data_IF_428071857252
#
_entry.id   IF_428071857252
#
_cell.length_a   1.000
_cell.length_b   1.000
_cell.length_c   1.000
_cell.angle_alpha   90.00
_cell.angle_beta   90.00
_cell.angle_gamma   90.00
#
_symmetry.space_group_name_H-M   'P 1'
#
loop_
_entity.id
_entity.type
_entity.pdbx_description
1 polymer ?
#
# COMPACT_ATOMS: atom_id res chain seq x y z
N UNK A 1 -30.35 -2.89 11.59
CA UNK A 1 -28.95 -2.87 12.45
C UNK A 1 -28.02 -1.60 11.50
N UNK A 2 -27.92 -0.74 12.96
CA UNK A 2 -27.78 0.61 12.21
C UNK A 2 -26.07 0.37 11.36
N UNK A 3 -25.89 1.42 10.34
CA UNK A 3 -24.67 1.82 9.51
C UNK A 3 -24.36 2.84 10.58
N UNK A 4 -23.35 2.90 11.65
CA UNK A 4 -22.67 4.13 12.73
C UNK A 4 -21.78 5.09 11.14
N UNK A 5 -22.17 6.10 11.10
CA UNK A 5 -21.80 6.87 9.75
C UNK A 5 -20.92 7.63 10.48
N UNK A 6 -19.56 6.79 10.05
CA UNK A 6 -18.21 8.04 10.17
C UNK A 6 -18.56 8.98 9.95
N UNK A 7 -18.95 9.86 9.65
CA UNK A 7 -19.03 11.28 8.60
C UNK A 7 -18.39 12.40 8.76
N UNK A 8 -17.27 12.21 9.41
CA UNK A 8 -16.40 13.27 9.68
C UNK A 8 -14.84 13.26 10.22
N UNK A 9 -14.51 11.44 10.39
CA UNK A 9 -13.05 11.24 10.91
C UNK A 9 -12.60 9.95 10.47
N UNK A 10 -11.76 9.64 10.24
CA UNK A 10 -11.17 8.88 9.54
C UNK A 10 -9.58 8.27 10.22
N UNK A 11 -9.61 7.03 11.75
CA UNK A 11 -8.45 6.83 12.29
C UNK A 11 -7.92 5.78 11.22
N UNK A 12 -6.51 5.88 10.50
CA UNK A 12 -5.93 5.21 10.09
C UNK A 12 -4.38 4.64 10.98
N UNK A 13 -4.16 3.45 10.98
CA UNK A 13 -2.88 2.77 10.99
C UNK A 13 -2.13 2.46 10.00
N UNK A 14 -1.29 3.07 9.80
CA UNK A 14 -0.13 2.95 8.50
C UNK A 14 0.63 1.42 8.94
N UNK A 15 0.96 0.59 8.24
CA UNK A 15 2.25 -0.36 8.32
C UNK A 15 2.91 -0.43 7.02
N UNK A 16 4.22 -0.02 6.80
CA UNK A 16 5.07 -0.97 6.10
C UNK A 16 5.43 -2.07 5.93
N UNK A 17 4.72 -2.76 4.75
CA UNK A 17 5.32 -4.02 3.80
C UNK A 17 6.20 -4.55 3.47
N UNK A 18 7.34 -3.68 3.39
CA UNK A 18 8.70 -3.94 2.66
C UNK A 18 9.02 -2.86 1.52
N UNK A 19 8.91 -1.38 2.28
CA UNK A 19 8.89 -0.57 1.01
C UNK A 19 10.49 0.64 1.24
N UNK A 20 10.56 1.31 1.03
CA UNK A 20 11.61 2.12 0.94
C UNK A 20 12.26 3.05 1.48
N UNK A 21 11.25 3.42 2.07
CA UNK A 21 10.43 4.31 2.94
C UNK A 21 10.36 5.71 2.30
N UNK A 22 10.17 6.07 1.13
CA UNK A 22 9.89 6.75 0.26
C UNK A 22 8.08 7.19 0.50
N UNK A 23 7.05 6.79 0.50
CA UNK A 23 5.85 6.80 0.66
C UNK A 23 5.43 7.31 2.46
N UNK A 24 6.31 6.51 3.13
CA UNK A 24 6.17 7.11 4.58
C UNK A 24 7.03 8.32 4.88
N UNK A 25 7.27 9.14 3.99
CA UNK A 25 8.07 10.23 4.40
C UNK A 25 6.87 11.26 3.33
N UNK A 26 6.11 10.85 2.66
CA UNK A 26 5.10 12.07 2.31
C UNK A 26 3.49 11.86 2.98
N UNK A 27 3.57 10.15 3.39
CA UNK A 27 2.62 10.03 4.53
C UNK A 27 3.19 10.86 5.78
N UNK A 28 4.32 11.35 5.93
CA UNK A 28 4.61 11.91 7.72
C UNK A 28 4.68 13.33 7.32
N UNK A 29 4.67 13.96 6.10
CA UNK A 29 4.28 15.72 5.76
C UNK A 29 3.31 15.67 6.11
N UNK A 30 2.12 15.11 5.87
CA UNK A 30 0.77 15.04 6.26
C UNK A 30 0.49 15.22 7.65
N UNK A 31 1.27 15.02 8.42
CA UNK A 31 1.37 15.26 9.90
C UNK A 31 1.83 16.56 9.95
N UNK A 32 2.41 17.28 9.35
CA UNK A 32 3.32 18.51 9.70
C UNK A 32 1.65 19.84 9.16
N UNK A 33 2.02 20.85 9.81
CA UNK A 33 1.37 22.12 9.31
C UNK A 33 1.04 22.87 8.65
N UNK A 34 1.81 22.17 7.27
CA UNK A 34 1.36 22.60 6.25
C UNK A 34 0.41 22.04 5.40
N UNK A 35 0.57 20.67 5.29
CA UNK A 35 -0.86 19.85 4.98
C UNK A 35 -2.07 18.95 5.79
N UNK A 36 -1.52 19.36 7.35
CA UNK A 36 -2.57 19.47 8.37
C UNK A 36 -3.61 18.47 7.96
N UNK A 37 -3.46 17.33 7.87
CA UNK A 37 -4.55 16.02 7.90
C UNK A 37 -5.65 16.01 8.78
N UNK A 38 -5.41 16.53 10.32
CA UNK A 38 -6.28 16.54 11.52
C UNK A 38 -7.25 17.33 11.17
N UNK A 39 -6.95 18.52 10.73
CA UNK A 39 -7.99 19.27 9.33
C UNK A 39 -9.15 18.94 8.84
N UNK A 40 -9.10 17.71 8.06
CA UNK A 40 -10.14 17.09 7.55
C UNK A 40 -10.52 15.88 7.91
N UNK A 41 -10.28 15.80 9.44
CA UNK A 41 -10.35 14.68 10.18
C UNK A 41 -9.49 13.23 10.11
N UNK A 42 -8.35 13.51 9.22
CA UNK A 42 -7.68 12.40 9.18
C UNK A 42 -6.85 11.91 10.29
N UNK A 43 -6.81 10.98 11.01
CA UNK A 43 -5.37 10.62 11.96
C UNK A 43 -4.50 9.59 12.02
N UNK A 44 -3.32 9.53 12.55
CA UNK A 44 -2.34 8.23 12.29
C UNK A 44 -2.44 7.96 13.39
N UNK A 45 -3.11 7.00 14.31
CA UNK A 45 -3.60 5.86 15.72
C UNK A 45 -2.42 5.02 15.76
N UNK A 46 -1.56 4.77 16.86
CA UNK A 46 -0.48 3.72 16.95
C UNK A 46 -1.40 2.48 17.06
N UNK A 47 -2.51 2.01 17.43
CA UNK A 47 -3.18 1.03 17.91
C UNK A 47 -4.17 0.49 17.10
N UNK A 48 -3.66 -0.77 16.17
CA UNK A 48 -4.79 -1.01 15.50
C UNK A 48 -6.22 -1.27 15.72
N UNK A 49 -6.34 -1.61 17.06
CA UNK A 49 -7.27 -1.64 17.23
C UNK A 49 -8.28 0.00 17.65
N UNK A 50 -7.79 0.81 17.71
CA UNK A 50 -8.44 2.37 17.09
C UNK A 50 -8.27 3.00 16.09
N UNK A 51 -8.29 1.68 14.97
CA UNK A 51 -8.13 2.37 13.35
C UNK A 51 -9.31 1.86 12.34
N UNK A 52 -9.71 3.03 11.98
CA UNK A 52 -11.12 2.12 11.00
C UNK A 52 -10.43 1.71 9.48
N UNK A 53 -8.89 2.29 8.93
CA UNK A 53 -8.46 2.39 8.25
C UNK A 53 -7.25 1.52 8.12
N UNK A 54 -6.61 0.38 7.23
CA UNK A 54 -5.22 0.44 6.81
C UNK A 54 -4.79 0.60 6.36
N UNK A 55 -3.54 1.41 6.39
CA UNK A 55 -2.60 2.44 5.03
C UNK A 55 -1.94 1.35 5.01
N UNK A 56 -0.72 0.41 3.95
CA UNK A 56 -0.26 -0.58 3.22
C UNK A 56 0.95 0.11 2.49
N UNK A 57 1.98 0.40 2.63
CA UNK A 57 3.25 1.08 1.61
C UNK A 57 4.03 0.05 1.58
N UNK A 58 4.70 -0.06 0.22
CA UNK A 58 5.78 -1.28 -0.27
C UNK A 58 4.90 -2.50 -0.33
N UNK A 59 6.35 -2.98 -1.51
CA UNK A 59 5.32 -4.60 -2.02
C UNK A 59 5.53 -5.38 -0.47
N UNK A 60 4.32 -6.29 -0.71
CA UNK A 60 4.58 -7.11 0.42
C UNK A 60 5.62 -8.04 0.53
N UNK A 61 6.40 -8.11 1.20
CA UNK A 61 7.51 -8.96 1.67
C UNK A 61 7.07 -10.42 2.25
N UNK A 62 7.41 -11.17 2.04
CA UNK A 62 7.14 -12.07 2.33
C UNK A 62 7.25 -12.69 4.24
N UNK A 63 8.19 -11.49 4.77
CA UNK A 63 8.47 -12.00 6.22
C UNK A 63 7.70 -11.22 6.77
N UNK A 64 6.76 -9.86 6.15
CA UNK A 64 5.36 -9.54 7.06
C UNK A 64 4.11 -9.53 6.45
N UNK A 65 3.87 -10.91 5.81
CA UNK A 65 2.72 -11.50 4.78
C UNK A 65 1.78 -11.82 7.20
N UNK A 66 2.93 -12.35 7.70
CA UNK A 66 2.01 -12.91 9.05
C UNK A 66 1.61 -11.37 10.09
N UNK A 67 2.76 -10.67 10.08
CA UNK A 67 2.34 -9.17 11.60
C UNK A 67 1.30 -8.29 10.18
N UNK A 68 1.35 -8.26 8.82
CA UNK A 68 -0.05 -7.50 8.33
C UNK A 68 -1.09 -8.35 8.51
N UNK A 69 -1.30 -9.78 8.03
CA UNK A 69 -2.85 -10.46 8.76
C UNK A 69 -2.80 -10.37 9.96
N UNK A 70 -2.92 -10.10 10.76
CA UNK A 70 -2.67 -9.59 12.43
C UNK A 70 -3.03 -8.50 12.77
N UNK A 71 -2.71 -7.69 11.93
CA UNK A 71 -2.20 -6.19 12.31
C UNK A 71 -3.87 -6.18 11.31
N UNK A 72 -4.60 -6.22 10.15
CA UNK A 72 -5.72 -6.51 9.71
C UNK A 72 -6.94 -7.07 11.08
N UNK A 73 -6.12 -8.06 11.11
CA UNK A 73 -7.24 -9.06 12.26
C UNK A 73 -8.03 -8.16 13.68
N UNK A 74 -6.90 -7.19 13.89
CA UNK A 74 -6.67 -6.35 15.22
C UNK A 74 -8.25 -5.12 15.07
N UNK A 75 -8.00 -4.92 13.74
CA UNK A 75 -9.02 -3.82 13.40
C UNK A 75 -10.53 -3.99 13.44
N UNK A 76 -11.39 -2.93 14.26
CA UNK A 76 -12.77 -3.23 14.28
C UNK A 76 -13.06 -3.52 13.02
N UNK A 77 -14.65 -3.72 13.33
CA UNK A 77 -15.44 -3.62 11.55
C UNK A 77 -16.19 -2.58 12.09
N UNK A 78 -17.00 -2.05 11.21
CA UNK A 78 -16.48 -1.86 9.66
C UNK A 78 -14.55 -1.46 9.34
N UNK A 79 -14.11 -1.92 8.60
CA UNK A 79 -12.48 -1.30 8.35
C UNK A 79 -12.24 -1.42 6.70
N UNK A 80 -11.59 -0.59 6.24
CA UNK A 80 -11.20 -0.19 5.23
C UNK A 80 -9.46 -0.39 4.90
N UNK A 81 -8.75 -0.52 3.71
CA UNK A 81 -7.82 -0.89 3.28
C UNK A 81 -7.20 -0.09 2.30
N UNK A 82 -6.14 0.35 2.59
CA UNK A 82 -5.73 1.57 1.19
C UNK A 82 -3.85 0.72 1.10
N UNK A 83 -3.96 0.98 -0.52
CA UNK A 83 -2.48 0.83 -0.69
C UNK A 83 -2.23 2.28 -1.25
N UNK A 84 -1.06 1.96 -0.45
CA UNK A 84 -0.45 3.64 -0.97
C UNK A 84 0.79 3.15 -1.75
N UNK A 85 1.18 4.10 -2.67
CA UNK A 85 2.22 3.51 -3.79
C UNK A 85 2.44 3.10 -4.74
N UNK A 86 3.11 2.78 -5.85
CA UNK A 86 2.96 1.50 -6.75
C UNK A 86 3.08 0.33 -6.33
N UNK A 87 4.64 0.11 -5.70
CA UNK A 87 4.77 -0.96 -4.85
C UNK A 87 3.85 -1.90 -3.92
N UNK A 88 2.67 -1.12 -3.65
CA UNK A 88 1.90 -1.60 -2.53
C UNK A 88 0.57 -2.41 -3.56
N UNK A 89 0.32 -1.59 -4.95
CA UNK A 89 -0.37 -2.07 -6.01
C UNK A 89 0.23 -2.68 -6.81
N UNK A 90 1.40 -3.29 -6.56
CA UNK A 90 2.11 -4.73 -7.44
C UNK A 90 2.33 -4.31 -8.57
N UNK A 91 2.98 -2.87 -8.69
CA UNK A 91 4.17 -2.73 -10.25
C UNK A 91 5.34 -1.63 -9.32
N UNK A 92 6.34 -1.45 -9.81
CA UNK A 92 7.32 -0.68 -10.05
C UNK A 92 8.42 -1.78 -9.68
N UNK A 93 9.54 -1.12 -8.93
CA UNK A 93 10.49 -1.83 -9.22
C UNK A 93 10.88 -3.10 -8.65
N UNK A 94 10.15 -3.19 -7.43
CA UNK A 94 9.87 -4.65 -6.76
C UNK A 94 9.17 -5.72 -7.59
N UNK A 95 8.45 -5.34 -8.53
CA UNK A 95 7.41 -6.06 -9.59
C UNK A 95 7.96 -7.78 -10.03
N UNK A 96 7.42 -8.70 -9.03
CA UNK A 96 8.02 -10.22 -9.30
C UNK A 96 9.45 -10.18 -8.59
N UNK A 97 9.70 -9.91 -7.89
CA UNK A 97 10.94 -9.43 -6.59
C UNK A 97 11.00 -11.06 -5.98
N UNK A 98 12.26 -11.88 -5.83
CA UNK A 98 12.04 -13.36 -5.15
C UNK A 98 11.62 -13.47 -3.21
N UNK A 99 11.44 -12.30 -2.75
CA UNK A 99 11.33 -12.09 -1.91
C UNK A 99 10.12 -11.24 -1.13
N UNK A 100 9.50 -11.03 -2.21
CA UNK A 100 8.16 -10.52 -2.01
C UNK A 100 6.57 -11.51 -3.12
N UNK A 101 5.36 -11.36 -1.92
CA UNK A 101 4.66 -11.81 -2.54
C UNK A 101 3.57 -10.38 -3.64
N UNK A 102 4.29 -9.56 -4.61
CA UNK A 102 3.93 -8.23 -5.21
C UNK A 102 3.26 -7.74 -4.05
N UNK A 103 2.02 -7.35 -4.55
CA UNK A 103 1.22 -6.07 -3.86
C UNK A 103 -0.09 -6.11 -3.15
N UNK A 104 -0.20 -5.30 -2.61
CA UNK A 104 -1.38 -5.78 -1.37
C UNK A 104 -2.48 -6.67 -2.03
N UNK A 105 -3.17 -6.43 -2.85
CA UNK A 105 -4.26 -7.08 -3.74
C UNK A 105 -3.74 -8.32 -3.74
N UNK A 106 -3.33 -8.96 -4.18
CA UNK A 106 -2.33 -10.91 -4.29
C UNK A 106 -2.19 -11.20 -2.86
N UNK A 107 -1.88 -10.21 -2.12
CA UNK A 107 -1.40 -10.65 -0.79
C UNK A 107 -2.23 -11.01 0.08
N UNK A 108 -3.29 -10.14 0.16
CA UNK A 108 -4.41 -9.86 1.30
C UNK A 108 -6.11 -10.11 0.58
N UNK A 109 -6.31 -9.03 0.04
CA UNK A 109 -7.84 -9.13 -0.31
C UNK A 109 -7.83 -7.44 -1.37
N UNK A 110 -8.67 -7.08 -2.13
CA UNK A 110 -8.89 -6.41 -2.69
C UNK A 110 -8.55 -4.95 -2.02
N UNK A 111 -8.14 -3.77 -2.20
CA UNK A 111 -7.66 -2.79 -1.67
C UNK A 111 -9.15 -1.85 -1.66
N UNK A 112 -9.25 -1.19 -0.53
CA UNK A 112 -10.66 -0.37 -1.06
C UNK A 112 -10.72 0.78 -1.73
N UNK A 113 -8.86 1.45 -1.70
CA UNK A 113 -8.63 2.53 -2.53
C UNK A 113 -7.25 2.09 -2.59
N UNK A 114 -6.79 2.74 -3.87
CA UNK A 114 -5.31 2.29 -4.59
C UNK A 114 -4.37 3.73 -4.39
N UNK A 115 -3.73 4.44 -3.52
CA UNK A 115 -2.98 5.47 -4.35
C UNK A 115 -1.67 5.50 -4.85
N UNK A 116 -1.89 5.73 -6.17
CA UNK A 116 -0.64 5.43 -7.00
C UNK A 116 0.69 6.64 -6.79
N UNK A 117 1.66 6.31 -7.47
CA UNK A 117 2.46 7.38 -7.25
C UNK A 117 3.95 6.35 -6.54
N UNK A 118 5.25 6.98 -6.60
CA UNK A 118 6.51 6.27 -6.41
C UNK A 118 7.71 7.54 -5.78
N UNK A 119 7.48 8.18 -5.04
CA UNK A 119 6.21 8.36 -4.14
C UNK A 119 5.02 9.86 -4.47
N UNK A 120 3.81 9.43 -4.05
CA UNK A 120 2.96 10.08 -4.36
C UNK A 120 3.07 11.31 -3.76
N UNK A 121 2.65 12.36 -4.03
CA UNK A 121 2.69 13.59 -3.58
C UNK A 121 1.76 13.73 -2.32
N UNK A 122 2.03 14.53 -0.96
CA UNK A 122 1.05 14.67 -0.24
C UNK A 122 -0.45 14.90 -0.46
N UNK A 123 -0.18 15.79 -1.33
CA UNK A 123 -1.32 16.36 -1.76
C UNK A 123 -2.26 15.13 -2.68
N UNK A 124 -1.55 14.58 -3.10
CA UNK A 124 -2.47 13.28 -3.72
C UNK A 124 -2.54 12.05 -2.54
N UNK A 125 -1.90 11.98 -1.93
CA UNK A 125 -1.81 10.87 -0.51
C UNK A 125 -3.56 11.67 0.03
N UNK A 126 -3.36 12.84 0.65
CA UNK A 126 -4.67 13.45 1.48
C UNK A 126 -5.56 13.06 0.32
N UNK A 127 -5.56 13.73 -0.62
CA UNK A 127 -6.88 13.48 -1.77
C UNK A 127 -7.55 12.20 -1.47
N UNK A 128 -6.29 10.70 -2.08
CA UNK A 128 -6.60 9.77 -1.97
C UNK A 128 -7.46 9.27 -0.22
N UNK A 129 -6.95 9.39 0.51
CA UNK A 129 -7.47 9.49 1.86
C UNK A 129 -8.76 10.30 2.10
N UNK A 130 -9.20 11.16 1.63
CA UNK A 130 -10.81 11.82 1.80
C UNK A 130 -11.21 10.74 0.97
N UNK A 131 -10.93 10.26 -0.21
CA UNK A 131 -12.44 9.63 -0.96
C UNK A 131 -11.89 8.13 0.10
N UNK A 132 -11.13 7.84 0.58
CA UNK A 132 -11.92 7.03 1.72
C UNK A 132 -12.97 7.49 2.29
N UNK A 133 -13.02 8.16 2.66
CA UNK A 133 -14.20 8.79 3.75
C UNK A 133 -15.60 9.17 2.73
N UNK A 134 -15.41 9.17 1.80
CA UNK A 134 -16.74 9.85 0.90
C UNK A 134 -17.34 8.19 -0.37
N UNK A 135 -15.91 7.13 -0.27
CA UNK A 135 -16.45 6.35 -0.53
C UNK A 135 -17.40 5.26 0.42
N UNK A 136 -17.96 6.13 1.28
CA UNK A 136 -19.43 5.65 1.70
C UNK A 136 -20.62 5.84 1.00
N UNK A 137 -20.20 6.03 -0.34
CA UNK A 137 -21.28 6.56 -1.64
C UNK A 137 -21.50 5.39 -2.34
N UNK A 138 -20.23 4.60 -3.04
CA UNK A 138 -20.05 3.85 -3.84
C UNK A 138 -18.69 3.25 -4.05
N UNK A 139 -18.77 1.59 -4.28
CA UNK A 139 -17.13 0.73 -4.35
C UNK A 139 -16.77 1.18 -5.46
N UNK A 140 -15.48 2.63 -6.24
CA UNK A 140 -15.03 1.42 -7.11
C UNK A 140 -14.65 2.90 -7.55
N UNK A 141 -14.02 3.61 -7.24
CA UNK A 141 -13.47 4.78 -7.63
C UNK A 141 -11.68 4.87 -7.75
N UNK A 142 -11.45 4.26 -8.71
CA UNK A 142 -9.79 4.41 -9.35
C UNK A 142 -9.37 6.37 -8.97
N UNK A 143 -8.49 6.57 -8.47
CA UNK A 143 -8.23 8.02 -8.69
C UNK A 143 -6.62 7.98 -8.97
N UNK A 144 -6.85 8.23 -10.08
CA UNK A 144 -5.61 8.24 -11.33
C UNK A 144 -5.58 9.98 -11.15
N UNK A 145 -4.28 9.83 -10.24
CA UNK A 145 -3.55 10.93 -10.29
C UNK A 145 -2.64 10.15 -11.49
N UNK A 146 -2.68 10.95 -12.80
CA UNK A 146 -2.02 10.67 -14.10
C UNK A 146 -0.93 11.84 -13.79
N UNK A 147 0.32 11.88 -13.70
CA UNK A 147 1.00 13.39 -13.85
C UNK A 147 0.75 12.85 -15.72
N UNK A 148 0.40 14.15 -16.17
CA UNK A 148 0.41 14.76 -17.56
C UNK A 148 1.08 13.15 -18.59
N UNK A 149 0.29 12.87 -19.45
CA UNK A 149 0.82 11.73 -20.36
C UNK A 149 1.69 11.69 -21.34
N UNK A 150 2.21 13.05 -21.36
CA UNK A 150 3.76 13.57 -21.70
C UNK A 150 4.88 13.07 -21.44
N UNK A 151 4.76 12.37 -20.13
CA UNK A 151 6.02 11.81 -19.63
C UNK A 151 6.14 9.77 -19.71
N UNK A 152 5.05 9.24 -19.85
CA UNK A 152 4.86 7.62 -19.50
C UNK A 152 5.76 7.10 -21.02
N UNK A 153 5.87 7.71 -21.71
CA UNK A 153 7.19 7.41 -23.20
C UNK A 153 8.41 6.86 -23.03
N UNK A 154 8.66 7.87 -22.11
CA UNK A 154 10.31 7.74 -21.58
C UNK A 154 10.76 7.01 -21.05
N UNK A 155 9.94 6.43 -20.40
CA UNK A 155 10.33 5.08 -19.20
C UNK A 155 10.28 3.51 -19.12
N UNK A 156 10.02 3.41 -20.31
CA UNK A 156 10.11 1.86 -20.64
C UNK A 156 11.45 1.47 -20.47
N UNK A 157 11.20 0.82 -18.84
CA UNK A 157 12.03 0.01 -19.08
C UNK A 157 12.17 -1.62 -19.35
N UNK A 158 13.21 -1.90 -19.97
CA UNK A 158 13.06 -3.32 -21.17
C UNK A 158 12.61 -4.03 -20.10
N UNK A 159 12.37 -5.39 -20.62
CA UNK A 159 11.62 -6.23 -19.94
C UNK A 159 13.10 -6.88 -19.11
N UNK A 160 13.16 -7.23 -17.69
CA UNK A 160 14.48 -7.68 -16.72
C UNK A 160 14.37 -8.85 -17.62
N UNK A 161 15.16 -9.50 -18.40
CA UNK A 161 15.43 -10.64 -18.83
C UNK A 161 15.22 -11.90 -17.72
N UNK A 162 14.47 -12.54 -17.19
CA UNK A 162 14.02 -13.38 -16.34
C UNK A 162 15.16 -14.31 -15.93
N UNK A 163 16.08 -14.54 -15.04
CA UNK A 163 17.03 -15.06 -14.07
C UNK A 163 16.78 -16.29 -15.02
N UNK A 164 17.45 -16.98 -15.38
CA UNK A 164 17.62 -18.24 -15.72
C UNK A 164 17.23 -19.49 -14.89
N UNK A 165 16.32 -20.45 -14.62
CA UNK A 165 15.89 -21.19 -13.48
C UNK A 165 17.29 -21.33 -12.81
N UNK A 166 17.52 -21.03 -11.03
CA UNK A 166 18.01 -21.70 -10.08
C UNK A 166 17.60 -23.57 -10.76
N UNK A 167 18.48 -24.28 -10.40
CA UNK A 167 18.30 -25.81 -10.84
C UNK A 167 17.90 -25.96 -8.74
N UNK A 168 17.22 -26.82 -8.69
CA UNK A 168 16.38 -27.00 -7.68
C UNK A 168 17.74 -28.12 -6.86
N UNK A 169 18.09 -27.93 -4.98
CA UNK A 169 19.23 -28.51 -4.53
C UNK A 169 18.83 -29.70 -4.20
N UNK A 170 18.42 -30.30 -5.22
CA UNK A 170 18.71 -31.86 -5.30
C UNK A 170 19.79 -32.81 -6.04
N UNK A 171 20.69 -31.91 -6.03
CA UNK A 171 21.65 -32.73 -7.08
C UNK A 171 23.13 -32.94 -6.22
N UNK A 172 23.19 -32.30 -5.33
CA UNK A 172 24.75 -32.49 -5.09
C UNK A 172 25.16 -34.41 -4.51
N UNK A 173 25.23 -34.92 -5.65
CA UNK A 173 25.65 -36.34 -5.62
C UNK A 173 27.04 -36.70 -4.99
N UNK A 174 27.58 -37.23 -3.97
CA UNK A 174 28.34 -37.72 -3.36
C UNK A 174 29.68 -37.72 -4.80
N UNK A 175 30.50 -37.19 -4.68
CA UNK A 175 31.98 -37.40 -5.23
C UNK A 175 33.02 -37.18 -4.10
N UNK A 176 33.59 -38.41 -3.56
CA UNK A 176 34.91 -38.70 -3.09
C UNK A 176 35.85 -38.39 -4.09
N UNK A 177 36.82 -37.05 -4.38
CA UNK A 177 38.30 -37.88 -4.29
C UNK A 177 38.98 -36.70 -3.25
#
# INVERSE_FOLDING_TARGET
>A
MGHHSHSRSLQCRHVDAGSCNGCEQELNALTGSFYDMQHVGLDIVASPRHADALIVTGPVSDTMMTPLRAVWAALPRPKRLVALGDCAAGYGVFQGAYATRGGVEGSMRPPDVVIRGCPPTPAEILQGLTAVMDTLLEPSSFIDSQPSADLVEARRIPPLEQPRGDQTPADVGEREI
#
